data_IF_899735921316
#
_entry.id   IF_899735921316
#
_cell.length_a   1.000
_cell.length_b   1.000
_cell.length_c   1.000
_cell.angle_alpha   90.00
_cell.angle_beta   90.00
_cell.angle_gamma   90.00
#
_symmetry.space_group_name_H-M   'P 1'
#
loop_
_entity.id
_entity.type
_entity.pdbx_description
1 polymer ?
#
# COMPACT_ATOMS: atom_id res chain seq x y z
N UNK A 1 -27.76 -14.15 -11.47
CA UNK A 1 -26.82 -12.99 -11.75
C UNK A 1 -25.46 -13.42 -12.14
N UNK A 2 -25.06 -13.18 -13.37
CA UNK A 2 -23.96 -13.63 -13.68
C UNK A 2 -23.03 -12.84 -12.62
N UNK A 3 -22.07 -13.16 -12.34
CA UNK A 3 -20.78 -12.58 -11.07
C UNK A 3 -20.11 -11.97 -11.94
N UNK A 4 -20.10 -10.58 -12.61
CA UNK A 4 -18.72 -10.35 -13.67
C UNK A 4 -17.62 -9.64 -12.50
N UNK A 5 -16.36 -10.41 -13.02
CA UNK A 5 -15.51 -9.38 -12.32
C UNK A 5 -15.42 -8.10 -12.64
N UNK A 6 -15.38 -7.25 -11.72
CA UNK A 6 -14.71 -5.88 -12.51
C UNK A 6 -13.29 -5.45 -11.87
N UNK A 7 -12.51 -4.66 -11.92
CA UNK A 7 -11.27 -4.48 -12.09
C UNK A 7 -11.43 -2.70 -12.21
N UNK A 8 -11.30 -2.36 -10.85
CA UNK A 8 -11.34 -0.88 -10.78
C UNK A 8 -10.13 -0.35 -9.82
N UNK A 9 -9.49 0.47 -11.27
CA UNK A 9 -7.84 1.50 -10.23
C UNK A 9 -8.74 2.68 -9.57
N UNK A 10 -7.94 2.87 -8.53
CA UNK A 10 -7.86 3.58 -7.78
C UNK A 10 -6.82 4.77 -8.05
N UNK A 11 -7.31 6.02 -8.10
CA UNK A 11 -5.94 7.06 -8.47
C UNK A 11 -5.69 7.79 -7.59
N UNK A 12 -6.84 8.26 -6.60
CA UNK A 12 -7.25 9.27 -5.60
C UNK A 12 -7.58 8.90 -4.56
N UNK A 13 -7.16 9.63 -3.50
CA UNK A 13 -8.06 9.61 -2.01
C UNK A 13 -9.31 9.65 -1.90
N UNK A 14 -10.08 10.43 -2.77
CA UNK A 14 -11.85 10.60 -2.76
C UNK A 14 -12.03 9.15 -3.34
N UNK A 15 -11.63 8.38 -4.15
CA UNK A 15 -12.05 7.06 -4.55
C UNK A 15 -12.13 5.95 -3.66
N UNK A 16 -10.34 5.84 -2.76
CA UNK A 16 -10.19 5.15 -1.43
C UNK A 16 -11.11 4.92 -0.92
N UNK A 17 -11.72 6.59 -0.25
CA UNK A 17 -12.79 6.87 0.47
C UNK A 17 -14.42 5.83 0.48
N UNK A 18 -14.25 6.32 -0.70
CA UNK A 18 -15.94 5.45 -1.13
C UNK A 18 -16.18 4.48 -1.75
N UNK A 19 -14.66 3.53 -1.35
CA UNK A 19 -14.94 2.14 -1.64
C UNK A 19 -16.29 1.39 -1.12
N UNK A 20 -16.65 0.13 -1.72
CA UNK A 20 -17.41 -1.24 -0.44
C UNK A 20 -17.21 -1.57 0.11
N UNK A 21 -15.29 -1.53 0.22
CA UNK A 21 -14.80 -2.44 1.15
C UNK A 21 -14.02 -1.81 1.55
N UNK A 22 -13.47 -1.62 2.89
CA UNK A 22 -12.34 -1.22 3.29
C UNK A 22 -10.97 -2.17 3.14
N UNK A 23 -10.40 -2.05 1.81
CA UNK A 23 -9.39 -2.29 1.21
C UNK A 23 -8.05 -2.34 2.80
N UNK A 24 -7.78 -3.73 3.29
CA UNK A 24 -6.60 -3.87 4.17
C UNK A 24 -5.31 -2.92 3.20
N UNK A 25 -5.23 -2.19 2.49
CA UNK A 25 -4.21 -2.02 1.52
C UNK A 25 -3.40 -1.45 3.10
N UNK A 26 -2.38 -2.39 3.95
CA UNK A 26 -1.33 -1.94 4.25
C UNK A 26 -0.12 -1.12 3.64
N UNK A 27 -0.26 -0.35 3.24
CA UNK A 27 0.79 0.07 2.30
C UNK A 27 1.76 1.09 2.92
N UNK A 28 3.03 1.10 2.77
CA UNK A 28 4.38 2.13 3.27
C UNK A 28 4.34 3.00 2.37
N UNK A 29 4.63 3.99 2.39
CA UNK A 29 5.36 5.04 2.11
C UNK A 29 6.80 6.00 2.89
N UNK A 30 7.09 6.25 1.72
CA UNK A 30 8.51 7.00 2.54
C UNK A 30 8.69 8.12 1.49
N UNK A 31 8.90 9.32 2.38
CA UNK A 31 8.42 10.48 1.57
C UNK A 31 7.47 11.05 0.42
N UNK A 32 6.51 10.18 0.55
CA UNK A 32 5.52 10.44 -1.03
C UNK A 32 6.04 8.90 -1.71
N UNK A 33 6.86 8.45 -1.28
CA UNK A 33 7.18 7.33 -2.38
C UNK A 33 6.61 6.01 -1.69
N UNK A 34 5.77 5.25 -3.08
CA UNK A 34 5.29 3.67 -2.09
C UNK A 34 7.03 2.69 -1.94
N UNK A 35 6.76 1.78 -1.09
CA UNK A 35 7.27 1.28 -0.72
C UNK A 35 7.07 -0.64 -0.80
N UNK A 36 5.99 -0.79 -0.17
CA UNK A 36 5.14 -2.13 -0.13
C UNK A 36 4.29 -1.84 0.22
N UNK A 37 3.17 -3.20 0.22
CA UNK A 37 1.63 -3.59 0.56
C UNK A 37 1.65 -4.64 1.58
N UNK A 38 2.88 -5.18 2.00
CA UNK A 38 2.87 -6.05 3.05
C UNK A 38 2.65 -5.17 4.56
N UNK A 39 2.12 -6.61 5.64
CA UNK A 39 2.08 -6.36 6.78
C UNK A 39 3.82 -6.74 6.87
N UNK A 40 4.35 -5.72 7.77
CA UNK A 40 5.15 -5.94 8.34
C UNK A 40 5.77 -6.55 9.13
N UNK A 41 6.11 -7.61 9.23
CA UNK A 41 7.03 -8.17 10.56
C UNK A 41 8.10 -7.22 10.92
N UNK A 42 8.37 -7.32 12.38
CA UNK A 42 9.84 -6.40 13.14
C UNK A 42 10.88 -6.36 12.03
N UNK A 43 11.40 -7.59 11.41
CA UNK A 43 12.45 -7.89 10.94
C UNK A 43 12.71 -6.90 9.68
N UNK A 44 11.30 -7.46 8.67
CA UNK A 44 10.95 -6.44 7.24
C UNK A 44 11.14 -4.98 7.83
N UNK A 45 10.48 -4.54 9.07
CA UNK A 45 10.57 -2.97 8.71
C UNK A 45 11.94 -2.56 9.01
N UNK A 46 12.45 -3.20 9.96
CA UNK A 46 14.21 -2.59 10.60
C UNK A 46 15.09 -2.68 8.67
N UNK A 47 14.60 -3.77 8.11
CA UNK A 47 15.08 -3.60 7.19
C UNK A 47 14.96 -2.59 6.30
N UNK A 48 13.92 -2.02 6.00
CA UNK A 48 13.14 -1.32 5.49
C UNK A 48 14.07 0.47 6.05
N UNK A 49 14.29 0.48 7.00
CA UNK A 49 14.83 1.68 7.77
C UNK A 49 16.12 1.26 7.30
N UNK A 50 16.90 0.44 7.68
CA UNK A 50 18.46 0.41 7.03
C UNK A 50 18.27 1.23 5.67
N UNK A 51 17.49 0.68 4.78
CA UNK A 51 17.43 0.93 3.57
C UNK A 51 17.06 2.37 3.37
N UNK A 52 16.36 3.01 4.08
CA UNK A 52 15.86 4.36 4.13
C UNK A 52 17.22 5.14 4.13
N UNK A 53 18.11 4.58 5.62
CA UNK A 53 19.49 5.44 6.28
C UNK A 53 20.34 5.03 4.68
N UNK A 54 20.63 4.24 4.41
CA UNK A 54 21.42 4.02 3.50
C UNK A 54 21.26 4.53 2.28
N UNK A 55 20.16 5.47 1.93
CA UNK A 55 19.83 6.36 0.80
C UNK A 55 18.95 5.44 -0.40
N UNK A 56 18.85 4.42 -0.37
CA UNK A 56 17.97 3.15 -1.02
C UNK A 56 16.59 4.09 -1.71
N UNK A 57 15.84 5.08 -0.64
CA UNK A 57 14.42 5.49 -1.27
C UNK A 57 14.45 6.77 -1.51
#
# INVERSE_FOLDING_TARGET
MENSIEIIKIDSKDQVTNLPSVFSIYSVFYNGKFITHEILSESKFNKIIKAIKDGKY
#
